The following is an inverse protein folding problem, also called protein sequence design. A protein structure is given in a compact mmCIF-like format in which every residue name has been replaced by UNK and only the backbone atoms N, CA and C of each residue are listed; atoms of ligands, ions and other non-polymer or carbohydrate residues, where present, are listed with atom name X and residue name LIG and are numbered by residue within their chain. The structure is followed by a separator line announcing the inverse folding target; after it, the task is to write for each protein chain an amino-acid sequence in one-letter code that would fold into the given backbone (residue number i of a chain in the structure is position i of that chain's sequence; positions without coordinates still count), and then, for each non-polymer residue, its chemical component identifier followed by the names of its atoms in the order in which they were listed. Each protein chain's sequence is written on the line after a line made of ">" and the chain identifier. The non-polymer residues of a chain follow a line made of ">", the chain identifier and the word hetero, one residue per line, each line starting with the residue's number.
data_IF_521935135195
#
_entry.id   IF_521935135195
#
_cell.length_a   1.000
_cell.length_b   1.000
_cell.length_c   1.000
_cell.angle_alpha   90.00
_cell.angle_beta   90.00
_cell.angle_gamma   90.00
#
_symmetry.space_group_name_H-M   'P 1'
#
loop_
_entity.id
_entity.type
_entity.pdbx_description
1 polymer ?
#
# COMPACT_ATOMS: atom_id res chain seq x y z
N UNK A 1 -15.37 23.90 19.44
CA UNK A 1 -15.07 23.42 19.46
C UNK A 1 -14.88 22.49 18.64
N UNK A 2 -15.07 22.88 18.67
CA UNK A 2 -14.82 21.79 18.25
C UNK A 2 -14.50 21.34 17.52
N UNK A 3 -14.04 21.63 17.22
CA UNK A 3 -13.25 20.51 16.66
C UNK A 3 -12.56 20.35 17.35
N UNK A 4 -12.65 20.16 18.23
CA UNK A 4 -11.76 19.40 19.09
C UNK A 4 -11.94 17.98 18.63
N UNK A 5 -12.53 17.26 18.42
CA UNK A 5 -12.68 16.15 18.31
C UNK A 5 -11.84 16.07 16.97
N UNK A 6 -11.68 16.66 16.34
CA UNK A 6 -11.06 16.03 14.85
C UNK A 6 -9.62 15.78 14.82
N UNK A 7 -9.36 14.67 14.72
CA UNK A 7 -7.76 14.07 14.69
C UNK A 7 -7.11 14.91 13.81
N UNK A 8 -7.31 15.89 13.03
CA UNK A 8 -6.49 15.90 11.99
C UNK A 8 -5.80 17.54 12.89
N UNK A 9 -6.86 18.25 13.87
CA UNK A 9 -6.06 19.24 14.17
C UNK A 9 -5.54 19.03 15.59
N UNK A 10 -5.21 17.83 15.92
CA UNK A 10 -3.99 17.89 16.97
C UNK A 10 -3.85 16.00 16.67
N UNK A 11 -2.57 16.02 16.59
CA UNK A 11 -2.02 14.98 16.46
C UNK A 11 -1.25 14.28 18.00
N UNK A 12 -2.16 13.12 18.46
CA UNK A 12 -2.15 12.66 19.77
C UNK A 12 -0.87 11.83 19.54
N UNK A 13 -0.01 10.66 20.46
CA UNK A 13 1.21 10.43 20.17
C UNK A 13 1.15 9.19 19.87
N UNK A 14 -0.59 8.32 20.39
CA UNK A 14 -0.84 7.15 19.90
C UNK A 14 -1.24 7.16 18.57
N UNK A 15 -1.73 8.10 17.96
CA UNK A 15 -1.99 8.23 16.36
C UNK A 15 -0.67 8.96 15.78
N UNK A 16 0.22 9.31 16.37
CA UNK A 16 1.31 9.65 15.32
C UNK A 16 2.09 8.12 15.61
N UNK A 17 2.46 7.06 16.41
CA UNK A 17 2.74 5.88 16.03
C UNK A 17 2.12 5.07 14.94
N UNK A 18 0.72 5.56 15.23
CA UNK A 18 0.17 4.47 14.70
C UNK A 18 0.26 4.65 12.65
N UNK A 19 0.60 6.36 12.68
CA UNK A 19 0.88 6.90 11.21
C UNK A 19 2.35 6.12 10.77
N UNK A 20 3.27 6.43 11.88
CA UNK A 20 4.54 5.51 11.91
C UNK A 20 4.77 4.43 10.77
N UNK A 21 3.98 3.20 11.45
CA UNK A 21 4.00 2.14 11.47
C UNK A 21 3.18 2.66 9.84
N UNK A 22 2.37 2.93 9.52
CA UNK A 22 1.23 2.95 8.53
C UNK A 22 2.40 2.93 7.15
N UNK A 23 3.55 4.41 7.50
CA UNK A 23 4.52 4.75 6.98
C UNK A 23 5.37 3.93 6.71
N UNK A 24 5.72 2.91 7.84
CA UNK A 24 6.94 2.26 7.34
C UNK A 24 6.31 0.40 6.61
N UNK A 25 5.73 0.68 6.30
CA UNK A 25 4.64 -0.66 5.61
C UNK A 25 5.15 -0.09 3.78
N UNK A 26 4.94 1.33 3.74
CA UNK A 26 5.14 1.52 2.76
C UNK A 26 7.14 1.81 2.07
N UNK A 27 7.91 1.94 3.11
CA UNK A 27 9.16 2.22 3.48
C UNK A 27 9.70 1.11 2.97
N UNK A 28 9.60 0.19 1.98
CA UNK A 28 10.41 -1.05 1.36
C UNK A 28 9.84 -0.32 0.03
N UNK A 29 11.30 -1.15 -1.31
CA UNK A 29 10.85 -0.61 -2.24
C UNK A 29 9.76 -1.89 -3.24
N UNK A 30 10.06 -3.29 -2.56
CA UNK A 30 9.51 -4.30 -3.11
C UNK A 30 8.18 -4.57 -2.82
N UNK A 31 7.77 -3.63 -1.93
CA UNK A 31 6.09 -3.41 -1.15
C UNK A 31 5.67 -2.27 -2.22
N UNK A 32 6.85 -0.95 -2.80
CA UNK A 32 5.99 -0.50 -3.13
C UNK A 32 5.83 -0.87 -4.85
N UNK A 33 6.78 -1.68 -5.13
CA UNK A 33 6.69 -2.36 -6.31
C UNK A 33 4.96 -2.76 -7.03
N UNK A 34 4.84 -3.65 -5.56
CA UNK A 34 3.46 -4.61 -5.42
C UNK A 34 2.32 -3.66 -5.69
N UNK A 35 2.32 -2.64 -4.65
CA UNK A 35 1.07 -1.84 -5.11
C UNK A 35 1.09 -1.03 -6.27
N UNK A 36 2.20 -0.91 -6.97
CA UNK A 36 2.33 0.21 -8.17
C UNK A 36 2.56 -0.76 -8.62
N UNK A 37 2.21 -2.09 -9.24
CA UNK A 37 1.87 -3.20 -9.67
C UNK A 37 0.06 -3.27 -10.00
N UNK A 38 -0.53 -3.12 -9.01
CA UNK A 38 -2.02 -3.25 -8.67
C UNK A 38 -2.75 -1.79 -9.11
N UNK A 39 -2.13 -0.72 -9.48
CA UNK A 39 -2.50 0.58 -9.14
C UNK A 39 -3.99 0.35 -10.61
N UNK A 40 -3.35 -0.89 -11.45
CA UNK A 40 -4.70 -0.67 -12.89
C UNK A 40 -5.48 -1.84 -12.57
N UNK A 41 -5.94 -2.28 -11.32
CA UNK A 41 -6.22 -3.62 -11.69
C UNK A 41 -6.30 -4.77 -11.08
N UNK A 42 -7.33 -5.19 -10.22
CA UNK A 42 -6.71 -6.82 -9.02
C UNK A 42 -5.78 -7.86 -10.40
N UNK A 43 -5.21 -8.74 -9.48
CA UNK A 43 -3.97 -9.58 -10.13
C UNK A 43 -3.97 -10.68 -9.28
N UNK A 44 -3.50 -11.90 -9.59
CA UNK A 44 -3.16 -12.66 -9.21
C UNK A 44 -1.60 -12.53 -8.87
N UNK A 45 -1.11 -13.29 -8.14
CA UNK A 45 0.32 -13.44 -7.40
C UNK A 45 1.63 -13.67 -8.67
N UNK A 46 1.12 -14.47 -9.59
CA UNK A 46 2.00 -14.35 -10.86
C UNK A 46 2.01 -13.83 -11.48
N UNK A 47 1.15 -12.57 -11.65
CA UNK A 47 1.21 -12.11 -12.38
C UNK A 47 1.65 -10.71 -11.66
N UNK A 48 1.28 -10.91 -10.31
CA UNK A 48 2.33 -9.25 -9.47
C UNK A 48 2.90 -9.48 -9.59
N UNK A 49 3.45 -11.05 -9.02
CA UNK A 49 4.93 -11.04 -9.58
C UNK A 49 6.27 -10.50 -10.45
N UNK A 50 5.13 -11.06 -11.44
CA UNK A 50 5.88 -10.97 -13.42
C UNK A 50 6.06 -9.14 -12.93
N UNK A 51 5.21 -8.08 -12.55
CA UNK A 51 4.85 -6.88 -12.93
C UNK A 51 5.65 -6.18 -11.91
N UNK A 52 6.09 -6.96 -10.88
CA UNK A 52 7.24 -6.36 -9.52
C UNK A 52 7.96 -6.75 -9.95
N UNK A 53 9.07 -7.71 -11.16
CA UNK A 53 10.67 -8.17 -11.24
C UNK A 53 10.54 -9.39 -10.12
N UNK A 54 9.94 -9.54 -9.32
CA UNK A 54 10.02 -10.14 -8.18
C UNK A 54 9.49 -12.22 -8.32
N UNK A 55 10.32 -12.89 -7.11
CA UNK A 55 9.86 -13.84 -7.04
C UNK A 55 8.83 -14.12 -6.62
N UNK A 56 7.89 -15.36 -7.17
CA UNK A 56 6.36 -15.69 -6.78
C UNK A 56 6.42 -15.97 -4.68
N UNK A 57 7.32 -16.35 -4.33
CA UNK A 57 7.86 -16.94 -3.20
C UNK A 57 7.82 -15.69 -1.90
N UNK A 58 8.33 -14.47 -3.07
CA UNK A 58 8.94 -12.93 -2.29
C UNK A 58 7.65 -12.65 -2.57
N UNK A 59 6.80 -12.61 -3.62
CA UNK A 59 5.56 -11.66 -3.85
C UNK A 59 4.43 -11.90 -2.45
N UNK A 60 4.33 -13.48 -2.61
CA UNK A 60 3.75 -14.24 -1.61
C UNK A 60 3.84 -13.58 -0.07
N UNK A 61 4.87 -13.76 0.43
CA UNK A 61 5.53 -12.95 1.69
C UNK A 61 4.95 -11.43 1.95
N UNK A 62 5.34 -10.79 0.66
CA UNK A 62 4.69 -9.29 0.81
C UNK A 62 3.68 -9.17 0.84
N UNK A 63 3.28 -9.91 0.13
CA UNK A 63 1.39 -9.57 -0.32
C UNK A 63 0.80 -9.97 1.25
N UNK A 64 1.64 -11.49 2.60
CA UNK A 64 0.55 -10.98 3.75
C UNK A 64 0.76 -9.96 4.46
N UNK A 65 2.42 -9.55 4.33
CA UNK A 65 2.48 -8.08 4.84
C UNK A 65 1.54 -7.25 4.65
N UNK A 66 1.26 -6.66 3.53
CA UNK A 66 0.33 -5.59 3.08
C UNK A 66 -1.03 -5.88 3.10
N UNK A 67 -1.48 -7.51 3.78
CA UNK A 67 -2.77 -7.68 3.44
C UNK A 67 -3.04 -6.98 5.27
N UNK A 68 -2.06 -8.06 5.83
CA UNK A 68 -2.19 -7.89 7.12
C UNK A 68 -1.83 -5.75 7.36
N UNK A 69 -1.33 -5.40 6.90
CA UNK A 69 -1.47 -3.80 7.14
C UNK A 69 -3.06 -2.87 6.24
N UNK A 70 -4.05 -3.64 5.86
CA UNK A 70 -5.06 -3.24 4.96
C UNK A 70 -4.66 -2.37 3.94
N UNK A 71 -3.94 -2.62 3.00
CA UNK A 71 -3.63 -2.04 2.10
C UNK A 71 -3.54 -2.91 0.64
N UNK A 72 -4.01 -3.74 0.74
CA UNK A 72 -4.40 -5.01 -0.11
C UNK A 72 -5.66 -5.66 0.58
N UNK A 73 -6.24 -5.91 -0.55
CA UNK A 73 -7.37 -7.32 0.22
C UNK A 73 -7.44 -8.03 -1.05
N UNK A 74 -8.13 -9.30 -0.70
CA UNK A 74 -8.36 -10.19 -1.65
C UNK A 74 -9.72 -10.60 -2.16
N UNK A 75 -10.08 -11.23 -3.25
CA UNK A 75 -10.99 -11.79 -4.18
C UNK A 75 -10.62 -13.17 -4.35
N UNK A 76 -11.92 -14.22 -3.90
CA UNK A 76 -11.50 -15.32 -4.55
C UNK A 76 -12.36 -15.65 -5.31
N UNK A 77 -11.50 -16.49 -6.26
CA UNK A 77 -12.54 -16.97 -7.68
C UNK A 77 -11.71 -18.27 -8.28
N UNK A 78 -12.74 -19.49 -7.81
CA UNK A 78 -12.85 -20.83 -8.05
C UNK A 78 -11.51 -20.98 -7.39
N UNK A 79 -10.32 -21.76 -7.43
CA UNK A 79 -9.04 -21.74 -6.93
C UNK A 79 -7.70 -20.52 -6.94
N UNK A 80 -8.40 -19.60 -7.77
CA UNK A 80 -7.54 -18.00 -7.65
C UNK A 80 -7.70 -17.15 -6.67
N UNK A 81 -6.22 -16.53 -6.52
CA UNK A 81 -7.10 -15.14 -5.26
C UNK A 81 -6.46 -14.30 -6.20
N UNK A 82 -7.27 -13.59 -6.24
CA UNK A 82 -6.69 -12.20 -6.89
C UNK A 82 -6.48 -11.03 -6.11
N UNK A 83 -5.90 -10.07 -5.50
CA UNK A 83 -5.38 -9.35 -5.06
C UNK A 83 -5.36 -7.71 -5.26
N UNK A 84 -5.33 -7.39 -4.93
CA UNK A 84 -6.34 -5.46 -5.03
C UNK A 84 -5.76 -4.53 -4.35
N UNK A 85 -5.60 -3.17 -4.81
CA UNK A 85 -5.67 -2.18 -3.76
C UNK A 85 -6.67 -1.80 -2.67
N UNK A 86 -6.86 -1.70 -1.35
CA UNK A 86 -8.31 -1.78 -0.26
C UNK A 86 -9.18 -0.61 -0.50
N UNK A 87 -8.34 0.67 -1.35
CA UNK A 87 -9.54 1.61 -1.41
C UNK A 87 -8.50 2.73 -2.21
N UNK A 88 -9.14 3.60 -2.63
CA UNK A 88 -8.31 4.73 -3.41
C UNK A 88 -7.18 5.87 -2.60
N UNK A 89 -7.22 5.74 -1.38
CA UNK A 89 -6.34 6.60 -0.49
C UNK A 89 -4.82 6.16 -0.67
N UNK A 90 -4.72 4.69 -1.05
CA UNK A 90 -3.27 4.12 -1.17
C UNK A 90 -2.78 4.47 -2.48
N UNK A 91 -3.76 4.65 -3.53
CA UNK A 91 -3.36 5.32 -4.92
C UNK A 91 -2.86 6.19 -4.95
N UNK A 92 -3.60 6.79 -3.73
CA UNK A 92 -3.16 8.77 -4.38
C UNK A 92 -2.05 8.94 -3.12
N UNK A 93 -2.12 8.32 -1.92
CA UNK A 93 -0.66 8.60 -1.75
C UNK A 93 0.70 8.05 -2.26
N UNK A 94 0.42 7.04 -3.19
CA UNK A 94 1.02 7.14 -4.16
C UNK A 94 1.78 8.00 -5.05
N UNK A 95 0.60 8.10 -5.64
CA UNK A 95 0.72 8.79 -6.76
C UNK A 95 1.37 10.23 -6.12
N UNK A 96 0.43 11.28 -5.32
CA UNK A 96 1.21 12.21 -4.38
C UNK A 96 2.48 12.17 -4.46
N UNK A 97 3.16 11.28 -3.67
CA UNK A 97 4.61 11.42 -3.54
C UNK A 97 5.52 10.57 -4.42
N UNK A 98 5.05 9.67 -5.25
CA UNK A 98 5.80 9.89 -6.61
C UNK A 98 5.69 11.44 -7.56
N UNK A 99 4.58 12.26 -7.44
CA UNK A 99 4.76 13.76 -8.09
C UNK A 99 5.82 14.35 -7.35
N UNK A 100 5.46 14.28 -5.88
CA UNK A 100 6.52 15.15 -5.83
C UNK A 100 8.24 14.99 -5.38
N UNK A 101 8.12 13.58 -5.35
CA UNK A 101 9.86 13.38 -5.81
C UNK A 101 9.81 13.96 -6.46
N UNK A 102 9.58 13.72 -7.89
CA UNK A 102 9.73 13.91 -9.79
C UNK A 102 10.26 15.47 -9.88
N UNK A 103 9.24 16.69 -8.55
CA UNK A 103 9.01 17.96 -8.50
C UNK A 103 10.37 18.10 -8.31
N UNK A 104 11.02 17.35 -6.84
CA UNK A 104 12.46 17.96 -6.32
C UNK A 104 13.72 17.78 -7.46
N UNK A 105 14.29 19.04 -6.65
CA UNK A 105 15.76 19.16 -7.65
C UNK A 105 16.45 18.57 -7.28
N UNK A 106 17.41 18.03 -8.09
CA UNK A 106 18.53 16.63 -7.86
C UNK A 106 19.84 17.58 -7.45
#
# INVERSE_FOLDING_TARGET
>A
MSDKSSPISMLEDETALDLADFFRVFGDSTRIRILWALRDGEKCVDDIATAAGISMSACSHQLKTLRNADLVETRRDGKRIHYRITDEHVDIILKVALEHMMEMPR
#
